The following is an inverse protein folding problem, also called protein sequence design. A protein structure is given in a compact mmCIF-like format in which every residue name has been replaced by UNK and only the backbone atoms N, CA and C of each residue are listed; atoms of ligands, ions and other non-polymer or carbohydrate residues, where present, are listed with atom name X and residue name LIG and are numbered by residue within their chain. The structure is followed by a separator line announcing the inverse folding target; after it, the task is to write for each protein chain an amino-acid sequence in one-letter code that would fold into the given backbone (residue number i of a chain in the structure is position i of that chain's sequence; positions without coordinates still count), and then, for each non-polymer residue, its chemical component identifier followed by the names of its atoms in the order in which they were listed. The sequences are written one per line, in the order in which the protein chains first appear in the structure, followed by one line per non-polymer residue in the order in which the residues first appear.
data_IF_200768614845
#
_entry.id   IF_200768614845
#
_cell.length_a   1.000
_cell.length_b   1.000
_cell.length_c   1.000
_cell.angle_alpha   90.00
_cell.angle_beta   90.00
_cell.angle_gamma   90.00
#
_symmetry.space_group_name_H-M   'P 1'
#
loop_
_entity.id
_entity.type
_entity.pdbx_description
1 polymer ?
#
# COMPACT_ATOMS: atom_id res chain seq x y z
N UNK A 1 -29.41 6.18 9.38
CA UNK A 1 -28.61 6.97 9.80
C UNK A 1 -26.83 5.63 9.33
N UNK A 2 -26.30 5.95 8.19
CA UNK A 2 -25.01 5.36 7.85
C UNK A 2 -24.16 6.55 7.49
N UNK A 3 -23.12 6.94 7.90
CA UNK A 3 -22.09 8.02 8.19
C UNK A 3 -21.90 8.75 6.80
N UNK A 4 -21.53 9.78 6.45
CA UNK A 4 -21.01 10.37 5.45
C UNK A 4 -19.66 9.79 5.49
N UNK A 5 -19.35 9.08 4.44
CA UNK A 5 -17.66 8.27 4.80
C UNK A 5 -17.60 9.76 3.73
N UNK A 6 -16.55 10.31 4.18
CA UNK A 6 -15.95 11.44 3.63
C UNK A 6 -15.35 10.45 2.22
N UNK A 7 -15.75 11.85 0.77
CA UNK A 7 -15.82 11.62 -0.58
C UNK A 7 -14.66 12.16 -0.64
N UNK A 8 -13.49 11.89 -0.22
CA UNK A 8 -12.28 12.44 -0.67
C UNK A 8 -11.15 10.74 -0.80
N UNK A 9 -10.63 10.78 -2.18
CA UNK A 9 -9.28 10.47 -2.18
C UNK A 9 -8.82 9.79 -1.27
N UNK A 10 -8.36 8.61 -0.73
CA UNK A 10 -7.67 8.17 0.21
C UNK A 10 -6.11 7.48 -0.70
N UNK A 11 -5.14 7.55 -0.06
CA UNK A 11 -4.12 6.72 -0.54
C UNK A 11 -3.33 6.69 0.91
N UNK A 12 -2.87 5.57 0.88
CA UNK A 12 -1.47 4.52 2.35
C UNK A 12 -0.86 4.08 0.96
N UNK A 13 0.69 4.40 2.22
CA UNK A 13 1.67 3.82 1.36
C UNK A 13 2.35 2.77 2.29
N UNK A 14 2.27 1.76 1.59
CA UNK A 14 3.04 0.18 3.02
C UNK A 14 4.34 0.00 2.20
N UNK A 15 5.12 -0.21 3.58
CA UNK A 15 6.83 -0.34 3.22
C UNK A 15 6.56 -1.95 4.18
N UNK A 16 7.74 -3.00 3.46
CA UNK A 16 7.94 -4.31 4.13
C UNK A 16 9.59 -4.55 3.84
N UNK A 17 9.77 -4.94 4.86
CA UNK A 17 11.58 -5.15 4.76
C UNK A 17 11.84 -7.04 5.24
N UNK A 18 11.68 -7.22 4.11
CA UNK A 18 11.55 -8.96 4.51
C UNK A 18 12.41 -9.78 5.33
N UNK A 19 13.36 -9.10 5.50
CA UNK A 19 14.67 -9.38 6.43
C UNK A 19 14.32 -8.93 8.28
N UNK A 20 13.53 -7.42 8.17
CA UNK A 20 13.83 -7.08 9.21
C UNK A 20 12.14 -6.77 9.73
N UNK A 21 11.22 -6.45 8.79
CA UNK A 21 9.70 -6.49 9.28
C UNK A 21 9.05 -7.74 9.87
N UNK A 22 8.44 -8.04 10.95
CA UNK A 22 7.60 -9.20 10.81
C UNK A 22 6.24 -8.57 9.56
N UNK A 23 5.57 -7.90 9.47
CA UNK A 23 4.41 -7.90 8.28
C UNK A 23 5.13 -6.45 8.03
N UNK A 24 4.36 -6.09 6.37
CA UNK A 24 4.19 -4.62 6.11
C UNK A 24 3.88 -3.83 6.97
N UNK A 25 4.12 -2.40 6.97
CA UNK A 25 3.90 -1.51 7.64
C UNK A 25 3.31 -0.30 7.10
N UNK A 26 2.30 0.62 7.65
CA UNK A 26 2.18 2.12 6.94
C UNK A 26 3.24 3.05 7.04
N UNK A 27 3.67 3.46 5.96
CA UNK A 27 5.04 4.34 6.01
C UNK A 27 4.11 6.01 5.83
N UNK A 28 3.11 5.95 5.09
CA UNK A 28 2.51 6.98 4.84
C UNK A 28 0.74 7.23 4.54
N UNK A 29 0.13 7.89 5.21
CA UNK A 29 -1.35 7.73 5.15
C UNK A 29 -1.89 9.54 4.28
N UNK A 30 -2.78 9.43 3.81
CA UNK A 30 -3.16 10.74 3.31
C UNK A 30 -4.80 10.69 2.88
N UNK A 31 -5.58 11.58 2.92
CA UNK A 31 -7.25 12.58 2.68
C UNK A 31 -6.71 13.34 1.22
N UNK A 32 -7.77 13.47 -0.23
CA UNK A 32 -7.61 14.38 -0.91
C UNK A 32 -6.13 14.92 -1.17
N UNK A 33 -5.81 15.94 -0.33
CA UNK A 33 -4.26 16.79 -1.52
C UNK A 33 -3.13 15.73 -0.96
N UNK A 34 -3.00 15.25 0.29
CA UNK A 34 -2.66 14.28 0.91
C UNK A 34 -2.35 13.36 0.10
N UNK A 35 -3.41 12.66 -0.36
CA UNK A 35 -3.78 11.59 -0.99
C UNK A 35 -2.69 11.76 -2.49
N UNK A 36 -3.51 12.68 -2.97
CA UNK A 36 -2.58 13.27 -4.70
C UNK A 36 -1.33 13.04 -4.50
N UNK A 37 -1.11 13.77 -3.25
CA UNK A 37 0.99 13.83 -2.95
C UNK A 37 1.27 12.45 -3.07
N UNK A 38 0.95 11.84 -2.18
CA UNK A 38 1.61 10.36 -2.20
C UNK A 38 1.46 9.39 -3.26
N UNK A 39 0.26 9.55 -4.01
CA UNK A 39 0.14 9.04 -5.60
C UNK A 39 1.04 9.81 -6.50
N UNK A 40 1.22 10.76 -6.52
CA UNK A 40 2.36 11.44 -7.33
C UNK A 40 3.37 10.90 -6.77
N UNK A 41 4.26 10.63 -5.89
CA UNK A 41 5.86 10.64 -5.38
C UNK A 41 5.45 8.96 -5.81
N UNK A 42 4.45 8.12 -5.33
CA UNK A 42 4.70 6.96 -5.97
C UNK A 42 5.06 6.52 -7.27
N UNK A 43 4.24 7.72 -8.00
CA UNK A 43 4.65 7.49 -9.41
C UNK A 43 5.78 7.88 -10.42
N UNK A 44 6.38 9.13 -9.59
CA UNK A 44 7.73 9.33 -9.63
C UNK A 44 8.58 8.29 -9.35
N UNK A 45 8.66 7.35 -8.04
CA UNK A 45 9.47 6.34 -7.80
C UNK A 45 9.14 5.06 -8.44
N UNK A 46 8.48 5.12 -9.55
CA UNK A 46 7.89 3.88 -9.91
C UNK A 46 7.19 2.60 -9.05
N UNK A 47 6.60 3.46 -7.83
CA UNK A 47 6.25 1.89 -7.06
C UNK A 47 5.09 1.64 -7.19
N UNK A 48 4.31 0.91 -7.51
CA UNK A 48 3.21 0.33 -8.03
C UNK A 48 1.95 0.55 -6.97
N UNK A 49 1.11 0.76 -7.52
CA UNK A 49 -0.48 1.74 -7.19
C UNK A 49 -1.54 0.61 -7.29
N UNK A 50 -1.87 -0.08 -6.29
CA UNK A 50 -3.30 -0.29 -6.40
C UNK A 50 -4.23 -0.17 -6.12
N UNK A 51 -5.38 0.37 -6.82
CA UNK A 51 -6.45 1.02 -6.44
C UNK A 51 -7.76 -0.14 -6.29
N UNK A 52 -8.01 0.15 -4.93
CA UNK A 52 -8.99 -0.39 -3.77
C UNK A 52 -9.86 0.55 -2.66
N UNK A 53 -10.92 0.88 -2.88
CA UNK A 53 -11.73 1.56 -2.18
C UNK A 53 -11.92 0.98 -0.63
N UNK A 54 -12.23 -0.30 -0.41
CA UNK A 54 -13.15 -0.88 0.84
C UNK A 54 -11.48 -1.12 1.07
N UNK A 55 -10.05 -1.25 0.95
CA UNK A 55 -9.37 -2.12 1.45
C UNK A 55 -8.66 -0.68 2.37
N UNK A 56 -8.71 0.80 0.93
CA UNK A 56 -8.35 2.09 1.72
C UNK A 56 -9.16 2.46 2.78
N UNK A 57 -10.03 2.13 3.07
CA UNK A 57 -11.09 2.68 4.42
C UNK A 57 -10.44 1.56 5.16
N UNK A 58 -10.29 0.47 5.46
CA UNK A 58 -9.60 -0.69 6.40
C UNK A 58 -8.34 0.17 7.00
N UNK A 59 -7.10 0.63 5.73
CA UNK A 59 -5.66 0.85 5.78
C UNK A 59 -5.40 2.24 6.63
N UNK A 60 -6.52 3.04 6.37
CA UNK A 60 -5.97 4.49 6.64
C UNK A 60 -6.51 4.65 8.37
N UNK A 61 -7.19 3.51 8.92
CA UNK A 61 -7.45 3.34 10.66
C UNK A 61 -6.26 3.63 11.32
N UNK A 62 -5.21 2.72 10.27
CA UNK A 62 -3.92 2.72 10.87
C UNK A 62 -2.69 3.36 11.14
N UNK A 63 -2.02 3.78 12.45
CA UNK A 63 -1.06 4.74 12.15
C UNK A 63 -0.19 4.54 11.57
N UNK A 64 0.75 5.45 10.92
CA UNK A 64 2.23 5.36 10.61
C UNK A 64 2.91 4.98 11.60
N UNK A 65 3.83 3.99 11.11
CA UNK A 65 4.85 3.11 11.61
C UNK A 65 4.12 1.35 12.06
N UNK A 66 2.42 1.64 11.94
CA UNK A 66 1.99 0.30 12.42
C UNK A 66 1.88 -0.84 11.73
N UNK A 67 2.18 -1.89 12.07
CA UNK A 67 2.12 -2.97 11.26
C UNK A 67 0.72 -3.55 11.04
N UNK A 68 0.69 -3.78 9.78
CA UNK A 68 -0.53 -4.29 9.45
C UNK A 68 -1.39 -5.39 10.06
N UNK A 69 -2.08 -5.97 10.70
CA UNK A 69 -3.09 -6.81 11.49
C UNK A 69 -3.23 -7.91 10.59
N UNK A 70 -3.19 -9.49 11.19
CA UNK A 70 -2.99 -10.64 10.50
C UNK A 70 -4.68 -10.38 9.73
N UNK A 71 -5.16 -9.91 10.30
CA UNK A 71 -6.51 -10.51 9.56
C UNK A 71 -6.96 -9.43 8.56
N UNK A 72 -5.99 -8.58 7.87
CA UNK A 72 -6.11 -7.57 6.41
C UNK A 72 -4.75 -8.06 6.41
N UNK A 73 -3.95 -8.79 6.95
CA UNK A 73 -2.59 -9.20 6.18
C UNK A 73 -2.76 -10.38 5.14
N UNK A 74 -4.27 -10.90 4.59
CA UNK A 74 -4.37 -11.70 3.82
C UNK A 74 -4.74 -11.42 2.78
N UNK A 75 -5.21 -10.31 2.56
CA UNK A 75 -5.67 -9.51 1.61
C UNK A 75 -4.84 -8.59 0.95
N UNK A 76 -3.65 -8.08 1.62
CA UNK A 76 -2.91 -7.29 1.24
C UNK A 76 -1.70 -8.62 1.02
N UNK A 77 -1.20 -9.75 1.13
CA UNK A 77 -0.51 -10.42 0.74
C UNK A 77 -0.27 -10.91 -0.60
N UNK A 78 -2.20 -10.76 -1.37
CA UNK A 78 -2.25 -11.00 -2.82
C UNK A 78 -1.84 -9.99 -3.84
N UNK A 79 -2.08 -8.82 -3.34
CA UNK A 79 -1.45 -7.34 -3.90
C UNK A 79 0.13 -7.43 -4.12
N UNK A 80 0.76 -7.96 -2.66
CA UNK A 80 2.26 -8.08 -2.23
C UNK A 80 3.15 -9.26 -3.17
N UNK A 81 2.34 -10.26 -3.14
CA UNK A 81 2.22 -11.32 -4.10
C UNK A 81 2.88 -11.11 -5.77
N UNK A 82 1.39 -9.99 -6.55
CA UNK A 82 1.28 -9.82 -7.52
C UNK A 82 2.16 -8.94 -7.96
N UNK A 83 2.84 -7.71 -7.23
CA UNK A 83 4.30 -7.13 -7.12
C UNK A 83 5.16 -7.70 -7.22
N UNK A 84 5.82 -8.75 -6.04
CA UNK A 84 7.22 -9.35 -5.99
C UNK A 84 7.35 -10.28 -7.13
N UNK A 85 6.11 -11.12 -7.89
CA UNK A 85 6.25 -11.49 -9.07
C UNK A 85 6.69 -10.84 -10.75
N UNK A 86 5.98 -9.31 -10.31
CA UNK A 86 6.35 -8.58 -11.42
C UNK A 86 7.57 -7.50 -11.66
N UNK A 87 8.67 -8.18 -10.06
CA UNK A 87 9.82 -7.62 -9.82
C UNK A 87 10.60 -8.52 -10.14
N UNK A 88 10.55 -9.78 -9.84
CA UNK A 88 11.37 -10.99 -9.86
C UNK A 88 11.49 -11.35 -11.11
N UNK A 89 10.61 -10.81 -12.21
CA UNK A 89 11.13 -10.87 -13.59
C UNK A 89 11.53 -9.89 -14.04
N UNK A 90 11.73 -8.83 -13.89
CA UNK A 90 12.44 -7.87 -14.12
C UNK A 90 13.86 -8.04 -13.64
N UNK A 91 14.50 -9.05 -12.44
CA UNK A 91 15.72 -9.06 -12.14
C UNK A 91 16.16 -10.33 -12.87
N UNK A 92 15.64 -11.17 -13.62
CA UNK A 92 16.06 -12.59 -14.56
C UNK A 92 16.17 -12.14 -15.80
N UNK A 93 16.13 -10.79 -16.61
CA UNK A 93 16.37 -10.38 -18.06
C UNK A 93 17.50 -9.39 -17.71
N UNK A 94 18.38 -9.59 -16.77
CA UNK A 94 19.74 -8.75 -16.89
C UNK A 94 20.70 -9.58 -16.60
N UNK A 95 20.22 -10.91 -16.94
CA UNK A 95 21.05 -12.06 -16.52
C UNK A 95 21.45 -13.20 -17.92
N UNK A 96 20.77 -12.64 -18.76
CA UNK A 96 20.77 -13.53 -19.75
C UNK A 96 21.41 -12.46 -21.29
#
# INVERSE_FOLDING_TARGET
MYNNLCQGQKAIALGYDKKKDPAPKVLATGKEDHAKRIIAIAKEHNIPIHKDSDLAEILILLDINEYIPLEVYSVVAEILTYIYEQNDNKKNRRAQ
#
